data_IF_968048999647
#
_entry.id   IF_968048999647
#
_cell.length_a   1.000
_cell.length_b   1.000
_cell.length_c   1.000
_cell.angle_alpha   90.00
_cell.angle_beta   90.00
_cell.angle_gamma   90.00
#
_symmetry.space_group_name_H-M   'P 1'
#
loop_
_entity.id
_entity.type
_entity.pdbx_description
1 polymer ?
#
# COMPACT_ATOMS: atom_id res chain seq x y z
N UNK A 1 22.65 23.54 37.31
CA UNK A 1 21.78 23.63 36.00
C UNK A 1 22.35 22.38 35.11
N UNK A 2 23.79 23.04 34.45
CA UNK A 2 24.23 22.42 33.36
C UNK A 2 24.28 21.04 33.32
N UNK A 3 23.92 19.99 34.02
CA UNK A 3 23.99 18.81 34.87
C UNK A 3 22.55 18.08 34.49
N UNK A 4 21.63 19.18 34.63
CA UNK A 4 20.20 18.96 34.46
C UNK A 4 19.75 19.30 33.14
N UNK A 5 20.35 20.05 32.09
CA UNK A 5 20.15 20.06 30.90
C UNK A 5 20.60 18.82 30.24
N UNK A 6 22.16 18.61 30.53
CA UNK A 6 22.76 17.67 29.79
C UNK A 6 21.88 15.90 30.03
N UNK A 7 21.22 15.98 30.63
CA UNK A 7 20.69 14.77 31.43
C UNK A 7 19.01 14.84 30.73
N UNK A 8 18.43 15.54 30.69
CA UNK A 8 17.89 16.29 29.75
C UNK A 8 17.49 15.58 28.71
N UNK A 9 18.54 16.56 27.43
CA UNK A 9 18.84 16.41 26.39
C UNK A 9 18.95 14.80 26.13
N UNK A 10 20.13 14.01 26.98
CA UNK A 10 20.42 12.72 27.05
C UNK A 10 19.19 12.06 27.44
N UNK A 11 18.17 11.85 27.89
CA UNK A 11 16.84 11.35 28.00
C UNK A 11 16.09 11.67 26.49
N UNK A 12 16.09 13.15 26.59
CA UNK A 12 15.17 13.14 24.99
C UNK A 12 15.58 11.94 23.81
N UNK A 13 16.63 12.45 23.35
CA UNK A 13 17.77 11.77 22.59
C UNK A 13 17.56 10.37 22.45
N UNK A 14 17.10 9.47 23.83
CA UNK A 14 17.18 8.24 23.60
C UNK A 14 15.81 7.72 23.47
N UNK A 15 14.50 8.24 23.77
CA UNK A 15 13.41 8.40 23.61
C UNK A 15 13.09 8.69 21.49
N UNK A 16 13.75 9.74 21.33
CA UNK A 16 13.60 9.64 20.03
C UNK A 16 14.23 8.65 18.90
N UNK A 17 15.71 8.13 19.59
CA UNK A 17 16.26 6.65 19.04
C UNK A 17 15.49 5.20 19.31
N UNK A 18 14.51 5.61 20.65
CA UNK A 18 13.90 4.17 20.75
C UNK A 18 12.80 4.29 19.91
N UNK A 19 12.15 5.34 19.61
CA UNK A 19 10.97 5.66 18.82
C UNK A 19 11.23 4.70 17.30
N UNK A 20 12.46 5.62 16.93
CA UNK A 20 12.34 4.85 15.47
C UNK A 20 13.34 3.90 15.36
N UNK A 21 13.66 3.00 16.15
CA UNK A 21 13.96 2.08 16.37
C UNK A 21 13.03 0.94 16.18
N UNK A 22 12.28 1.41 17.20
CA UNK A 22 10.78 0.64 17.48
C UNK A 22 9.79 0.78 16.23
N UNK A 23 9.80 1.51 15.51
CA UNK A 23 9.05 2.04 14.25
C UNK A 23 9.16 0.94 13.42
N UNK A 24 10.84 1.22 12.86
CA UNK A 24 11.53 0.07 11.71
C UNK A 24 11.56 -1.10 12.05
N UNK A 25 11.41 -1.52 13.34
CA UNK A 25 11.78 -3.15 13.55
C UNK A 25 10.05 -3.25 13.88
N UNK A 26 9.35 -2.88 14.30
CA UNK A 26 7.56 -3.48 14.57
C UNK A 26 6.66 -3.07 13.30
N UNK A 27 7.00 -1.95 12.72
CA UNK A 27 6.05 -1.54 11.78
C UNK A 27 6.72 -1.10 9.84
N UNK A 28 7.79 -0.67 9.75
CA UNK A 28 8.48 -0.23 8.42
C UNK A 28 8.95 -1.58 8.17
N UNK A 29 9.60 -2.77 8.50
CA UNK A 29 9.63 -4.23 8.06
C UNK A 29 8.35 -4.88 7.49
N UNK A 30 6.86 -4.83 8.22
CA UNK A 30 6.00 -5.17 7.96
C UNK A 30 5.16 -4.56 6.94
N UNK A 31 4.93 -3.58 6.58
CA UNK A 31 4.74 -2.49 5.65
C UNK A 31 5.00 -1.49 4.99
N UNK A 32 6.48 -1.35 4.97
CA UNK A 32 7.51 -0.36 3.91
C UNK A 32 7.90 -1.32 2.91
N UNK A 33 7.73 -1.30 1.69
CA UNK A 33 8.45 -1.81 0.62
C UNK A 33 9.61 -1.58 0.73
N UNK A 34 10.98 -2.95 0.76
CA UNK A 34 12.12 -2.42 0.49
C UNK A 34 12.65 -2.64 -1.43
N UNK A 35 13.98 -2.33 -1.36
CA UNK A 35 13.87 -2.29 -2.63
C UNK A 35 13.64 -3.36 -3.89
N UNK A 36 13.88 -4.85 -3.15
CA UNK A 36 13.22 -6.11 -3.52
C UNK A 36 11.80 -5.92 -4.05
N UNK A 37 11.02 -5.89 -2.95
CA UNK A 37 9.85 -5.62 -2.88
C UNK A 37 9.35 -4.39 -3.90
N UNK A 38 9.76 -3.40 -4.30
CA UNK A 38 9.52 -2.29 -5.38
C UNK A 38 9.92 -3.36 -6.70
N UNK A 39 11.05 -3.48 -6.99
CA UNK A 39 10.89 -4.45 -8.35
C UNK A 39 9.64 -5.41 -8.74
N UNK A 40 9.42 -6.29 -7.84
CA UNK A 40 8.63 -7.65 -8.12
C UNK A 40 7.42 -6.65 -8.15
N UNK A 41 6.85 -5.46 -7.12
CA UNK A 41 5.51 -4.78 -7.13
C UNK A 41 5.63 -4.31 -8.80
N UNK A 42 7.00 -3.68 -9.10
CA UNK A 42 6.89 -2.97 -10.69
C UNK A 42 6.59 -4.44 -11.70
N UNK A 43 6.93 -5.72 -11.59
CA UNK A 43 6.75 -6.65 -12.37
C UNK A 43 5.13 -6.81 -12.10
N UNK A 44 4.61 -6.89 -10.98
CA UNK A 44 3.13 -6.98 -11.17
C UNK A 44 1.98 -6.37 -11.43
N UNK A 45 2.30 -5.05 -11.58
CA UNK A 45 2.19 -3.89 -11.75
C UNK A 45 2.04 -4.43 -13.74
N UNK A 46 2.81 -3.95 -13.94
CA UNK A 46 3.06 -4.64 -15.90
C UNK A 46 2.46 -5.72 -15.96
N UNK A 47 2.40 -7.00 -15.19
CA UNK A 47 1.18 -8.02 -15.34
C UNK A 47 0.00 -7.48 -15.46
N UNK A 48 -0.64 -6.48 -14.23
CA UNK A 48 -1.78 -6.20 -14.11
C UNK A 48 -2.73 -5.39 -15.34
N UNK A 49 -1.46 -4.47 -15.79
CA UNK A 49 -1.93 -3.32 -16.90
C UNK A 49 -2.14 -4.43 -18.15
N UNK A 50 -1.23 -5.52 -18.45
CA UNK A 50 -1.91 -6.63 -19.54
C UNK A 50 -2.67 -7.25 -19.51
N UNK A 51 -3.10 -7.51 -18.46
CA UNK A 51 -4.36 -8.24 -18.01
C UNK A 51 -5.88 -8.24 -18.51
N UNK A 52 -6.66 -8.93 -18.84
CA UNK A 52 -7.77 -8.81 -19.52
C UNK A 52 -8.80 -7.80 -18.60
N UNK A 53 -8.52 -8.03 -17.43
CA UNK A 53 -9.24 -7.62 -16.40
C UNK A 53 -9.24 -6.19 -16.14
N UNK A 54 -7.35 -5.99 -16.19
CA UNK A 54 -7.27 -4.48 -16.08
C UNK A 54 -7.92 -3.85 -17.72
N UNK A 55 -7.93 -4.49 -18.87
CA UNK A 55 -8.04 -3.37 -19.59
C UNK A 55 -9.76 -3.44 -19.82
N UNK A 56 -10.82 -3.98 -19.26
CA UNK A 56 -12.01 -4.35 -19.30
C UNK A 56 -12.52 -3.04 -18.42
N UNK A 57 -11.63 -3.32 -17.35
CA UNK A 57 -11.84 -1.62 -16.50
C UNK A 57 -11.26 0.08 -17.31
N UNK A 58 -9.84 0.06 -18.26
CA UNK A 58 -9.78 0.81 -18.76
C UNK A 58 -10.81 1.16 -19.59
N UNK A 59 -11.30 0.54 -20.00
CA UNK A 59 -12.56 0.83 -21.44
C UNK A 59 -14.07 1.52 -20.79
N UNK A 60 -14.08 0.70 -19.50
CA UNK A 60 -15.22 1.32 -18.69
C UNK A 60 -15.16 2.43 -17.91
N UNK A 61 -13.73 2.88 -16.99
CA UNK A 61 -13.76 3.59 -15.81
C UNK A 61 -12.70 4.17 -16.24
N UNK A 62 -12.29 5.56 -15.92
CA UNK A 62 -11.30 6.50 -15.78
C UNK A 62 -10.16 6.10 -15.08
N UNK A 63 -9.29 5.29 -15.51
CA UNK A 63 -8.40 5.34 -14.72
C UNK A 63 -7.50 6.32 -13.86
N UNK A 64 -7.24 6.80 -12.52
CA UNK A 64 -6.32 7.66 -11.91
C UNK A 64 -5.69 7.81 -11.50
N UNK A 65 -4.98 6.55 -10.75
CA UNK A 65 -3.51 6.20 -10.39
C UNK A 65 -3.66 4.59 -10.02
N UNK A 66 -2.55 4.20 -10.06
CA UNK A 66 -1.93 2.89 -9.43
C UNK A 66 -0.94 3.03 -8.47
N UNK A 67 -1.48 2.30 -6.90
CA UNK A 67 -0.94 1.82 -6.47
C UNK A 67 -0.49 0.91 -5.75
N UNK A 68 0.66 0.67 -4.77
CA UNK A 68 1.35 -0.61 -4.65
C UNK A 68 1.23 -0.45 -3.42
N UNK A 69 1.22 -1.74 -2.89
CA UNK A 69 1.14 -1.67 -1.11
C UNK A 69 1.86 -3.49 -0.84
N UNK A 70 2.97 -3.45 0.47
CA UNK A 70 2.97 -4.64 1.31
C UNK A 70 2.43 -4.53 2.52
N UNK A 71 1.58 -5.97 3.00
CA UNK A 71 1.49 -6.10 4.02
C UNK A 71 1.63 -7.73 4.41
N UNK A 72 3.00 -7.64 5.15
CA UNK A 72 3.60 -9.28 5.44
C UNK A 72 2.92 -9.72 6.87
N UNK A 73 2.10 -8.43 7.20
CA UNK A 73 1.96 -8.62 8.96
C UNK A 73 0.27 -9.62 9.20
N UNK A 74 -0.32 -9.49 7.69
CA UNK A 74 -1.53 -10.40 7.33
C UNK A 74 -1.42 -12.11 7.74
N UNK A 75 0.31 -12.05 7.10
CA UNK A 75 0.60 -13.83 7.50
C UNK A 75 0.74 -14.12 5.90
N UNK A 76 1.36 -14.51 5.49
CA UNK A 76 1.30 -15.30 4.78
C UNK A 76 3.07 -15.38 3.36
N UNK A 77 3.26 -16.68 2.72
CA UNK A 77 4.25 -16.49 1.88
C UNK A 77 4.41 -15.65 0.68
N UNK A 78 5.56 -15.07 0.09
CA UNK A 78 5.44 -14.85 -1.18
C UNK A 78 4.66 -15.34 -2.29
N UNK A 79 3.48 -14.58 -3.11
CA UNK A 79 4.09 -12.85 -3.18
C UNK A 79 2.61 -12.69 -2.52
N UNK A 80 1.84 -13.42 -1.41
CA UNK A 80 0.29 -13.06 -1.09
C UNK A 80 0.56 -11.38 -0.24
N UNK A 81 1.39 -10.96 0.33
CA UNK A 81 1.59 -9.94 1.11
C UNK A 81 1.83 -8.46 0.00
N UNK A 82 1.78 -9.12 -1.25
CA UNK A 82 1.56 -7.67 -1.96
C UNK A 82 0.38 -7.71 -2.69
N UNK A 83 -0.15 -6.26 -2.89
CA UNK A 83 -1.31 -5.97 -3.29
C UNK A 83 -1.14 -4.64 -4.77
N UNK A 84 -1.77 -4.95 -5.46
CA UNK A 84 -1.90 -3.25 -6.73
C UNK A 84 -3.56 -2.82 -6.25
N UNK A 85 -3.68 -1.77 -6.24
CA UNK A 85 -4.38 -0.59 -6.32
C UNK A 85 -4.54 -0.43 -7.85
N UNK A 86 -6.42 -0.49 -8.33
CA UNK A 86 -6.18 0.16 -9.53
C UNK A 86 -7.57 1.45 -9.03
N UNK A 87 -6.92 2.34 -8.67
CA UNK A 87 -8.32 3.79 -8.29
C UNK A 87 -8.91 4.43 -10.20
N UNK A 88 -10.17 4.10 -9.72
CA UNK A 88 -10.57 4.92 -10.61
C UNK A 88 -11.65 5.96 -10.37
N UNK A 89 -12.09 6.66 -11.20
CA UNK A 89 -13.66 7.84 -10.84
C UNK A 89 -15.05 7.05 -10.27
N UNK A 90 -14.88 5.65 -10.36
CA UNK A 90 -16.07 4.94 -9.95
C UNK A 90 -15.57 4.07 -8.53
N UNK A 91 -14.58 3.52 -8.65
CA UNK A 91 -14.78 2.27 -7.92
C UNK A 91 -12.80 2.21 -7.69
N UNK A 92 -12.22 1.31 -6.42
CA UNK A 92 -11.20 0.97 -6.82
C UNK A 92 -10.76 -0.60 -6.77
N UNK A 93 -9.76 -0.99 -7.65
CA UNK A 93 -9.97 -2.34 -8.17
C UNK A 93 -8.67 -3.15 -7.32
N UNK A 94 -8.82 -4.47 -6.98
CA UNK A 94 -7.55 -4.88 -6.12
C UNK A 94 -7.46 -5.95 -7.00
N UNK A 95 -5.56 -6.00 -7.29
CA UNK A 95 -4.96 -7.43 -7.63
C UNK A 95 -4.08 -7.63 -6.95
N UNK A 96 -3.81 -9.60 -7.45
CA UNK A 96 -2.88 -10.04 -6.72
C UNK A 96 -2.37 -10.90 -7.30
N UNK A 97 -1.45 -11.70 -6.44
CA UNK A 97 -0.90 -12.63 -7.83
C UNK A 97 -1.78 -14.03 -7.97
N UNK A 98 -2.42 -14.85 -9.18
CA UNK A 98 -3.22 -16.17 -8.70
C UNK A 98 -2.66 -17.59 -8.13
N UNK A 99 -1.37 -17.54 -7.77
CA UNK A 99 -0.52 -18.24 -7.82
C UNK A 99 0.98 -18.06 -6.97
N UNK A 100 1.48 -19.07 -6.44
CA UNK A 100 2.53 -18.57 -5.63
C UNK A 100 4.21 -18.20 -5.94
N UNK A 101 3.94 -18.51 -7.41
CA UNK A 101 5.22 -17.70 -8.47
C UNK A 101 4.72 -16.68 -9.15
N UNK A 102 3.58 -15.94 -9.00
CA UNK A 102 3.05 -15.07 -9.38
C UNK A 102 2.55 -15.00 -11.26
N UNK A 103 2.69 -15.91 -11.79
CA UNK A 103 2.74 -16.37 -13.28
C UNK A 103 1.59 -15.46 -13.83
N UNK A 104 0.46 -14.96 -12.98
CA UNK A 104 -0.50 -14.13 -13.57
C UNK A 104 -0.48 -13.64 -12.36
N UNK A 105 -1.20 -11.52 -12.80
CA UNK A 105 -1.80 -11.25 -11.38
C UNK A 105 -3.67 -11.31 -11.76
N UNK A 106 -4.41 -10.87 -11.28
CA UNK A 106 -5.42 -11.20 -11.02
C UNK A 106 -6.46 -10.09 -10.32
N UNK A 107 -7.44 -9.38 -10.79
CA UNK A 107 -8.65 -8.67 -9.93
C UNK A 107 -9.07 -9.55 -8.92
N UNK A 108 -9.10 -9.73 -7.26
CA UNK A 108 -9.46 -10.42 -6.22
C UNK A 108 -10.48 -9.51 -6.14
N UNK A 109 -10.71 -8.64 -5.98
CA UNK A 109 -11.87 -7.59 -5.32
C UNK A 109 -11.86 -6.40 -5.86
N UNK A 110 -12.99 -5.97 -5.92
CA UNK A 110 -13.47 -4.26 -6.08
C UNK A 110 -14.23 -3.94 -4.27
N UNK A 111 -14.11 -2.44 -4.59
CA UNK A 111 -14.35 -1.79 -3.55
C UNK A 111 -14.44 -0.22 -4.38
N UNK A 112 -15.70 0.58 -3.44
CA UNK A 112 -15.72 1.61 -3.97
C UNK A 112 -14.61 2.64 -3.60
N UNK A 113 -14.95 3.85 -4.60
CA UNK A 113 -13.89 4.44 -4.30
C UNK A 113 -13.84 6.03 -3.70
N UNK A 114 -13.84 6.57 -3.14
CA UNK A 114 -14.30 7.62 -2.71
C UNK A 114 -12.92 8.87 -3.29
N UNK A 115 -13.22 9.15 -4.52
CA UNK A 115 -12.14 9.71 -5.45
C UNK A 115 -12.64 11.15 -4.56
N UNK A 116 -11.12 12.05 -4.02
CA UNK A 116 -11.46 13.12 -3.62
C UNK A 116 -11.82 14.69 -4.34
N UNK A 117 -11.60 14.05 -5.88
CA UNK A 117 -12.40 15.57 -6.82
C UNK A 117 -13.63 15.73 -6.89
N UNK A 118 -14.62 14.38 -6.48
CA UNK A 118 -15.71 14.41 -6.02
C UNK A 118 -16.06 15.42 -4.71
N UNK A 119 -17.31 16.09 -4.83
CA UNK A 119 -17.87 16.75 -3.52
C UNK A 119 -17.90 15.67 -2.33
N UNK A 120 -17.43 15.88 -0.88
CA UNK A 120 -17.92 14.76 -0.37
C UNK A 120 -19.34 14.35 -0.17
N UNK A 121 -19.82 12.87 -0.70
CA UNK A 121 -21.20 13.01 -0.21
C UNK A 121 -21.54 12.57 0.74
N UNK A 122 -21.62 13.56 1.70
CA UNK A 122 -22.44 13.45 2.85
C UNK A 122 -23.71 12.72 3.40
N UNK A 123 -23.97 12.10 3.97
CA UNK A 123 -24.93 10.92 3.90
C UNK A 123 -26.30 11.49 4.43
N UNK A 124 -26.75 12.86 4.50
CA UNK A 124 -27.40 13.69 5.11
C UNK A 124 -27.57 15.18 3.90
N UNK A 125 -28.22 15.22 3.14
CA UNK A 125 -28.56 16.21 2.20
C UNK A 125 -30.09 15.70 1.35
N UNK A 126 -30.88 15.69 2.45
CA UNK A 126 -32.36 16.08 1.93
C UNK A 126 -32.80 17.19 1.33
#
# INVERSE_FOLDING_TARGET
MKKKIFITLLIVSLCINIYFLGKQLLIDQWYVANEEDETILGEMVVKAINSNEYRDISENEQIISIKTSVDRNKGGVFPYHYNIFVFTNKNKHLFSCEDDRCTKVEKYSEMYSDYRDERPKLPFIN
#
